data_IF_032889992708
#
_entry.id   IF_032889992708
#
_cell.length_a   1.000
_cell.length_b   1.000
_cell.length_c   1.000
_cell.angle_alpha   90.00
_cell.angle_beta   90.00
_cell.angle_gamma   90.00
#
_symmetry.space_group_name_H-M   'P 1'
#
loop_
_entity.id
_entity.type
_entity.pdbx_description
1 polymer ?
#
# COMPACT_ATOMS: atom_id res chain seq x y z
N UNK A 1 -17.08 -5.94 52.69
CA UNK A 1 -16.44 -4.83 52.10
C UNK A 1 -16.66 -6.08 50.63
N UNK A 2 -17.12 -5.30 50.26
CA UNK A 2 -18.04 -6.01 48.86
C UNK A 2 -17.06 -5.74 47.76
N UNK A 3 -16.46 -6.64 46.78
CA UNK A 3 -15.77 -6.34 45.99
C UNK A 3 -16.64 -6.41 44.45
N UNK A 4 -16.79 -4.44 44.12
CA UNK A 4 -17.37 -3.65 43.18
C UNK A 4 -17.09 -4.82 42.08
N UNK A 5 -17.98 -5.99 41.36
CA UNK A 5 -17.11 -6.76 40.22
C UNK A 5 -17.73 -6.02 38.89
N UNK A 6 -18.56 -5.00 39.27
CA UNK A 6 -18.85 -4.23 37.40
C UNK A 6 -17.91 -3.13 37.15
N UNK A 7 -16.91 -3.38 37.76
CA UNK A 7 -15.91 -2.45 36.73
C UNK A 7 -15.26 -3.27 35.68
N UNK A 8 -16.45 -2.90 34.68
CA UNK A 8 -16.19 -3.26 32.94
C UNK A 8 -14.62 -2.73 33.38
N UNK A 9 -13.41 -3.95 33.25
CA UNK A 9 -11.64 -3.58 32.57
C UNK A 9 -12.00 -3.78 31.13
N UNK A 10 -12.70 -2.39 30.98
CA UNK A 10 -12.21 -2.41 29.46
C UNK A 10 -10.72 -2.34 29.51
N UNK A 11 -9.99 -3.13 28.92
CA UNK A 11 -8.58 -2.58 28.64
C UNK A 11 -7.96 -1.74 28.38
N UNK A 12 -7.31 -0.69 29.50
CA UNK A 12 -7.02 0.63 28.70
C UNK A 12 -7.96 2.20 28.86
N UNK A 13 -8.17 3.18 29.13
CA UNK A 13 -8.66 4.28 28.83
C UNK A 13 -8.37 4.66 26.86
N UNK A 14 -9.07 3.78 26.22
CA UNK A 14 -8.60 4.10 24.82
C UNK A 14 -9.23 5.77 24.51
N UNK A 15 -8.48 6.84 25.04
CA UNK A 15 -8.93 8.10 24.61
C UNK A 15 -8.07 7.78 23.27
N UNK A 16 -8.47 8.61 22.32
CA UNK A 16 -8.03 8.66 20.70
C UNK A 16 -6.83 9.03 20.97
N UNK A 17 -5.95 10.01 21.96
CA UNK A 17 -4.69 10.29 22.02
C UNK A 17 -3.82 9.19 22.56
N UNK A 18 -4.05 8.22 23.07
CA UNK A 18 -3.81 7.08 23.57
C UNK A 18 -3.76 5.95 22.73
N UNK A 19 -4.53 5.55 21.60
CA UNK A 19 -4.82 4.16 20.85
C UNK A 19 -3.31 3.90 21.18
N UNK A 20 -3.20 2.23 20.53
CA UNK A 20 -2.12 1.57 20.09
C UNK A 20 -1.61 1.54 18.98
N UNK A 21 -3.42 1.68 18.11
CA UNK A 21 -2.81 1.66 16.47
C UNK A 21 -2.92 2.98 15.76
N UNK A 22 -2.33 3.36 15.53
CA UNK A 22 -2.90 5.17 14.67
C UNK A 22 -2.31 4.52 12.86
N UNK A 23 -3.47 5.15 12.33
CA UNK A 23 -3.86 5.39 10.99
C UNK A 23 -3.28 6.53 10.66
N UNK A 24 -2.42 6.95 9.30
CA UNK A 24 -1.73 7.83 8.83
C UNK A 24 -2.43 8.45 7.37
N UNK A 25 -2.88 9.04 6.81
CA UNK A 25 -3.07 9.95 5.74
C UNK A 25 -2.28 10.65 5.10
N UNK A 26 -0.97 10.32 3.97
CA UNK A 26 0.07 11.20 3.74
C UNK A 26 -0.54 11.58 2.34
N UNK A 27 -0.45 12.83 2.48
CA UNK A 27 -0.78 13.44 1.07
C UNK A 27 -2.17 13.40 0.67
N UNK A 28 -2.45 14.29 -0.87
CA UNK A 28 -4.05 14.20 -0.87
C UNK A 28 -4.40 12.75 -0.41
N UNK A 29 -4.11 11.83 -1.28
CA UNK A 29 -5.14 10.63 -1.50
C UNK A 29 -5.15 9.54 -0.22
N UNK A 30 -3.95 9.77 0.45
CA UNK A 30 -3.85 9.02 2.20
C UNK A 30 -5.06 10.27 3.23
N UNK A 31 -4.63 11.16 2.58
CA UNK A 31 -5.62 11.88 3.52
C UNK A 31 -7.21 11.76 3.02
N UNK A 32 -7.34 11.66 1.63
CA UNK A 32 -9.13 11.50 1.52
C UNK A 32 -9.35 9.69 2.28
N UNK A 33 -8.68 8.79 2.00
CA UNK A 33 -9.03 7.46 2.72
C UNK A 33 -8.60 7.28 4.27
N UNK A 34 -8.09 8.06 5.02
CA UNK A 34 -8.61 8.91 6.22
C UNK A 34 -9.45 9.33 6.51
N UNK A 35 -10.02 10.33 5.47
CA UNK A 35 -11.28 11.28 6.49
C UNK A 35 -12.64 10.33 5.93
N UNK A 36 -12.35 9.23 4.95
CA UNK A 36 -13.63 8.05 4.93
C UNK A 36 -13.46 7.28 5.97
N UNK A 37 -12.39 6.69 6.43
CA UNK A 37 -12.44 5.96 7.77
C UNK A 37 -12.96 6.67 8.49
N UNK A 38 -12.71 7.85 8.86
CA UNK A 38 -13.01 8.74 9.84
C UNK A 38 -14.70 8.86 10.16
N UNK A 39 -15.02 9.44 9.18
CA UNK A 39 -16.45 8.86 8.57
C UNK A 39 -17.47 7.80 9.22
N UNK A 40 -16.47 6.64 8.75
CA UNK A 40 -17.25 5.14 8.87
C UNK A 40 -16.91 4.97 10.20
N UNK A 41 -16.31 5.34 10.91
CA UNK A 41 -16.41 5.77 12.78
C UNK A 41 -15.85 4.12 12.89
N UNK A 42 -14.73 3.86 12.43
CA UNK A 42 -14.11 3.07 12.32
C UNK A 42 -13.00 2.98 13.90
N UNK A 43 -13.36 1.90 15.17
CA UNK A 43 -12.94 1.70 16.21
C UNK A 43 -12.02 1.04 16.44
N UNK A 44 -11.13 1.58 17.67
CA UNK A 44 -10.07 0.88 17.81
C UNK A 44 -8.53 1.56 17.54
N UNK A 45 -8.55 2.83 17.07
CA UNK A 45 -7.44 3.14 16.25
C UNK A 45 -7.62 4.69 16.58
N UNK A 46 -6.30 5.37 16.45
CA UNK A 46 -6.49 6.97 16.13
C UNK A 46 -5.81 7.54 14.73
N UNK A 47 -7.07 8.54 14.36
CA UNK A 47 -6.55 8.80 12.71
C UNK A 47 -5.70 10.21 12.70
N UNK A 48 -4.86 10.57 11.98
CA UNK A 48 -3.77 11.24 11.64
C UNK A 48 -3.89 12.03 9.75
N UNK A 49 -4.27 12.97 9.55
CA UNK A 49 -3.77 13.36 8.14
C UNK A 49 -2.45 14.40 8.52
N UNK A 50 -1.87 13.90 7.01
CA UNK A 50 -0.63 14.82 7.11
C UNK A 50 -0.25 15.32 5.39
N UNK A 51 0.01 16.24 5.30
CA UNK A 51 -0.23 17.08 4.25
C UNK A 51 1.20 18.18 3.80
N UNK A 52 0.89 18.36 2.83
CA UNK A 52 2.21 19.80 2.30
C UNK A 52 1.10 21.03 2.00
N UNK A 53 -0.01 20.67 1.65
CA UNK A 53 -0.90 21.49 1.27
C UNK A 53 -2.03 21.82 2.69
N UNK A 54 -1.85 22.78 3.20
CA UNK A 54 -2.79 23.23 3.96
C UNK A 54 -4.15 23.29 3.56
N UNK A 55 -4.85 23.87 2.28
CA UNK A 55 -6.10 23.75 2.32
C UNK A 55 -6.55 22.46 2.27
N UNK A 56 -5.78 21.27 1.49
CA UNK A 56 -6.42 19.98 2.00
C UNK A 56 -6.74 19.45 3.34
N UNK A 57 -5.87 20.36 4.38
CA UNK A 57 -6.18 19.95 5.74
C UNK A 57 -6.56 20.85 6.12
N UNK A 58 -7.18 21.96 5.91
CA UNK A 58 -8.16 22.46 6.48
C UNK A 58 -10.18 21.89 6.63
N UNK A 59 -10.24 20.94 5.02
CA UNK A 59 -11.11 20.56 5.06
C UNK A 59 -11.50 19.03 5.41
N UNK A 60 -10.32 18.72 5.73
CA UNK A 60 -10.59 17.72 6.54
C UNK A 60 -11.24 17.58 7.79
N UNK A 61 -12.26 16.44 8.18
CA UNK A 61 -12.69 16.18 9.35
C UNK A 61 -12.10 15.90 10.15
N UNK A 62 -10.55 15.04 10.21
CA UNK A 62 -9.55 14.34 11.42
C UNK A 62 -9.27 15.40 11.94
N UNK A 63 -9.51 15.19 13.72
CA UNK A 63 -9.15 16.39 14.87
C UNK A 63 -7.26 16.48 14.36
N UNK A 64 -6.45 15.52 14.42
CA UNK A 64 -4.74 15.27 14.37
C UNK A 64 -4.72 15.64 13.12
N UNK A 65 -3.99 16.79 12.79
CA UNK A 65 -3.79 17.43 11.30
C UNK A 65 -2.38 17.67 11.75
N UNK A 66 -1.32 17.38 10.74
CA UNK A 66 0.20 17.57 9.89
C UNK A 66 0.56 18.32 9.59
N UNK A 67 0.65 19.66 9.03
CA UNK A 67 1.28 20.28 8.03
C UNK A 67 2.91 20.08 7.88
N UNK A 68 2.90 19.72 6.80
CA UNK A 68 4.72 19.34 6.76
C UNK A 68 5.09 20.48 5.72
N UNK A 69 6.10 20.54 6.18
CA UNK A 69 6.94 21.97 5.36
C UNK A 69 6.25 23.33 6.22
N UNK A 70 7.21 24.39 5.36
CA UNK A 70 6.66 25.71 6.03
C UNK A 70 5.72 26.36 4.79
N UNK A 71 5.71 25.94 3.88
CA UNK A 71 5.08 27.27 2.52
C UNK A 71 3.47 26.35 2.80
N UNK A 72 2.79 25.42 2.64
CA UNK A 72 1.88 25.06 2.82
C UNK A 72 0.89 24.96 1.28
N UNK A 73 1.85 24.88 0.61
CA UNK A 73 1.49 24.91 -0.81
C UNK A 73 1.48 23.54 -1.74
N UNK A 74 1.66 22.81 -1.11
CA UNK A 74 1.99 21.08 -1.57
C UNK A 74 2.92 21.16 -2.29
N UNK A 75 3.66 19.87 -2.81
CA UNK A 75 4.68 19.47 -3.05
C UNK A 75 4.89 19.53 -4.40
N UNK A 76 3.77 19.57 -5.03
CA UNK A 76 3.94 20.18 -6.73
C UNK A 76 4.31 18.98 -7.92
N UNK A 77 3.59 17.73 -7.20
CA UNK A 77 3.88 16.37 -8.02
C UNK A 77 5.41 15.98 -7.91
N UNK A 78 6.28 16.80 -7.09
CA UNK A 78 7.88 16.32 -7.04
C UNK A 78 7.85 15.18 -5.87
N UNK A 79 7.85 14.39 -5.56
CA UNK A 79 8.46 13.52 -4.31
C UNK A 79 9.60 13.72 -3.66
N UNK A 80 10.66 14.71 -3.83
CA UNK A 80 11.58 15.12 -3.48
C UNK A 80 11.12 16.10 -2.94
N UNK A 81 10.47 17.25 -2.71
CA UNK A 81 9.99 17.98 -2.39
C UNK A 81 9.03 17.45 -0.86
N UNK A 82 8.30 16.65 -1.31
CA UNK A 82 7.61 15.63 -0.62
C UNK A 82 8.37 15.85 0.90
N UNK A 83 9.47 14.32 0.28
CA UNK A 83 10.31 13.63 1.20
C UNK A 83 10.93 14.76 2.19
N UNK A 84 11.66 16.27 1.91
CA UNK A 84 11.63 17.20 2.03
C UNK A 84 10.84 17.33 3.19
N UNK A 85 10.06 18.39 3.31
CA UNK A 85 8.67 18.84 3.83
C UNK A 85 8.63 17.59 5.29
N UNK A 86 8.40 16.32 5.12
CA UNK A 86 8.42 15.29 6.27
C UNK A 86 9.50 15.19 6.55
N UNK A 87 11.24 15.82 6.51
CA UNK A 87 12.10 15.50 7.17
C UNK A 87 12.28 16.97 8.04
N UNK A 88 11.66 18.19 7.59
CA UNK A 88 11.44 18.87 7.86
C UNK A 88 11.05 19.52 9.10
N UNK A 89 9.66 18.43 9.29
CA UNK A 89 8.65 18.11 10.55
C UNK A 89 8.81 17.07 11.45
N UNK A 90 10.03 16.37 11.17
CA UNK A 90 10.12 14.95 11.65
C UNK A 90 9.95 14.90 13.32
N UNK A 91 10.04 16.54 14.31
CA UNK A 91 9.66 16.21 15.41
C UNK A 91 8.00 16.64 15.72
N UNK A 92 7.74 17.40 14.77
CA UNK A 92 6.23 17.29 14.71
C UNK A 92 5.27 16.01 14.63
N UNK A 93 6.00 15.31 13.94
CA UNK A 93 5.66 13.62 13.16
C UNK A 93 5.71 12.75 14.33
N UNK A 94 7.25 12.56 14.84
CA UNK A 94 7.10 11.82 15.78
C UNK A 94 6.27 11.64 17.25
N UNK A 95 6.40 13.39 18.00
CA UNK A 95 5.75 13.73 18.52
C UNK A 95 3.93 13.08 18.87
N UNK A 96 3.25 13.47 17.68
CA UNK A 96 1.99 13.53 17.11
C UNK A 96 1.84 11.72 16.93
N UNK A 97 2.46 10.97 16.44
CA UNK A 97 2.61 9.84 15.88
C UNK A 97 2.91 9.03 16.22
N UNK A 98 4.21 9.30 16.77
CA UNK A 98 5.20 7.93 17.06
C UNK A 98 5.30 8.12 18.78
N UNK A 99 5.38 8.87 19.52
CA UNK A 99 6.28 9.09 20.88
C UNK A 99 4.41 9.11 22.22
N UNK A 100 3.67 8.75 21.54
CA UNK A 100 2.19 8.59 21.88
C UNK A 100 1.70 7.23 22.74
N UNK A 101 3.13 5.97 22.66
CA UNK A 101 2.67 4.60 22.77
C UNK A 101 2.13 4.24 21.75
N UNK A 102 2.07 4.32 21.03
CA UNK A 102 1.87 3.60 19.05
C UNK A 102 3.03 2.22 19.15
N UNK A 103 1.82 1.06 18.73
CA UNK A 103 2.74 -0.20 18.80
C UNK A 103 2.67 -0.29 17.56
N UNK A 104 1.62 0.32 16.51
CA UNK A 104 0.87 0.01 15.38
C UNK A 104 0.89 1.18 14.42
N UNK A 105 1.72 1.25 13.04
CA UNK A 105 1.16 2.47 12.31
C UNK A 105 0.64 2.24 10.79
N UNK A 106 -0.32 2.66 10.39
CA UNK A 106 -0.69 2.29 9.02
C UNK A 106 -0.33 3.65 8.67
N UNK A 107 0.05 3.35 7.44
CA UNK A 107 0.32 4.49 6.45
C UNK A 107 -0.32 4.39 5.13
N UNK A 108 -1.32 5.54 5.07
CA UNK A 108 -2.21 4.94 4.13
C UNK A 108 -1.29 6.39 2.90
N UNK A 109 -1.65 6.30 1.93
CA UNK A 109 -0.75 7.00 0.35
C UNK A 109 -1.31 6.98 -1.00
N UNK A 110 -1.88 7.72 -1.79
CA UNK A 110 -1.72 7.55 -3.19
C UNK A 110 -0.42 8.03 -3.67
N UNK A 111 0.15 6.82 -4.48
CA UNK A 111 1.09 7.14 -4.76
C UNK A 111 1.79 7.79 -6.08
N UNK A 112 2.61 8.31 -6.99
CA UNK A 112 2.67 8.82 -8.04
C UNK A 112 2.78 10.38 -7.95
N UNK A 113 2.07 10.97 -7.14
CA UNK A 113 2.29 12.15 -6.41
C UNK A 113 3.57 12.66 -5.64
N UNK A 114 3.42 14.02 -5.59
CA UNK A 114 4.91 14.66 -4.37
C UNK A 114 4.55 14.17 -2.90
N UNK A 115 3.67 14.36 -2.58
CA UNK A 115 3.71 14.33 -1.08
C UNK A 115 3.83 12.62 -0.61
N UNK A 116 2.59 12.20 -1.25
CA UNK A 116 2.10 10.82 -0.21
C UNK A 116 3.82 9.88 -1.06
N UNK A 117 4.34 10.07 -2.65
CA UNK A 117 4.80 9.08 -2.12
C UNK A 117 6.72 9.78 -2.07
N UNK A 118 6.82 10.90 -1.87
CA UNK A 118 8.11 11.01 -1.14
C UNK A 118 8.10 11.15 0.17
N UNK A 119 7.10 11.44 0.92
CA UNK A 119 7.07 11.63 2.64
C UNK A 119 6.61 10.28 3.14
N UNK A 120 6.13 9.52 2.64
CA UNK A 120 5.41 8.17 3.27
C UNK A 120 6.71 7.49 3.67
N UNK A 121 8.25 7.08 2.99
CA UNK A 121 8.79 6.12 3.37
C UNK A 121 9.84 6.88 4.69
N UNK A 122 9.80 8.29 4.42
CA UNK A 122 10.42 8.78 5.59
C UNK A 122 9.65 8.70 6.84
N UNK A 123 8.36 8.74 6.94
CA UNK A 123 7.26 8.49 7.69
C UNK A 123 7.71 6.77 8.62
N UNK A 124 7.18 5.74 6.97
CA UNK A 124 7.44 4.96 7.76
C UNK A 124 9.11 4.30 8.38
N UNK A 125 10.32 4.69 7.98
CA UNK A 125 11.54 4.57 8.13
C UNK A 125 11.34 5.13 10.55
N UNK A 126 11.36 6.69 10.03
CA UNK A 126 10.74 7.01 11.43
C UNK A 126 10.63 6.23 12.37
N UNK A 127 9.36 5.45 12.20
CA UNK A 127 8.49 4.30 12.39
C UNK A 127 9.24 3.26 13.44
N UNK A 128 9.78 2.61 11.96
CA UNK A 128 10.51 1.32 12.09
C UNK A 128 11.66 1.30 12.78
N UNK A 129 12.53 2.61 12.99
CA UNK A 129 13.30 2.70 13.85
C UNK A 129 13.36 2.80 15.15
N UNK A 130 11.54 2.85 15.78
CA UNK A 130 11.51 2.96 16.72
C UNK A 130 10.67 1.38 17.15
N UNK A 131 10.81 0.38 16.36
CA UNK A 131 10.17 -1.04 16.92
C UNK A 131 8.97 -1.24 16.55
N UNK A 132 8.17 0.41 15.90
CA UNK A 132 6.13 0.32 15.66
C UNK A 132 6.36 -0.66 15.11
N UNK A 133 5.26 -1.61 14.61
CA UNK A 133 4.66 -2.09 13.62
C UNK A 133 4.40 -1.21 12.62
N UNK A 134 4.48 -1.30 11.16
CA UNK A 134 4.80 -0.40 9.64
C UNK A 134 4.34 -1.35 9.29
N UNK A 135 3.12 -0.78 8.99
CA UNK A 135 2.27 -1.41 7.68
C UNK A 135 1.63 -0.17 6.75
N UNK A 136 2.31 -0.23 5.48
CA UNK A 136 1.64 0.95 4.47
C UNK A 136 0.71 0.30 3.26
N UNK A 137 -0.85 1.37 3.04
CA UNK A 137 -1.54 0.30 2.17
C UNK A 137 -1.58 1.74 1.34
N UNK A 138 -1.39 1.79 -0.12
CA UNK A 138 -1.12 2.32 -1.33
C UNK A 138 -1.66 2.34 -2.17
N UNK A 139 -2.25 3.17 -2.86
CA UNK A 139 -2.62 3.32 -3.71
C UNK A 139 -1.58 3.80 -5.26
N UNK A 140 -1.79 2.52 -6.52
CA UNK A 140 -1.11 2.97 -7.41
C UNK A 140 -1.69 4.19 -8.16
N UNK A 141 -1.61 4.74 -8.82
CA UNK A 141 -2.41 5.75 -10.24
C UNK A 141 -3.07 5.20 -11.60
N UNK A 142 -3.76 5.79 -11.73
CA UNK A 142 -4.28 5.24 -12.98
C UNK A 142 -3.44 5.59 -14.29
N UNK A 143 -3.52 4.84 -15.00
CA UNK A 143 -2.70 4.75 -16.60
C UNK A 143 -2.86 6.07 -17.38
N UNK A 144 -4.05 6.78 -17.03
CA UNK A 144 -4.17 7.87 -17.74
C UNK A 144 -3.60 9.20 -17.27
N UNK A 145 -3.20 8.94 -15.85
CA UNK A 145 -2.66 10.21 -15.02
C UNK A 145 -1.09 10.31 -15.61
N UNK A 146 -0.69 9.01 -16.84
CA UNK A 146 0.76 9.05 -17.72
C UNK A 146 1.84 8.89 -16.74
N UNK A 147 2.53 8.58 -17.53
CA UNK A 147 3.86 7.02 -17.57
C UNK A 147 4.65 7.69 -16.61
N UNK A 148 5.18 9.16 -16.28
CA UNK A 148 5.79 9.87 -15.03
C UNK A 148 5.12 9.55 -13.63
N UNK A 149 3.77 9.69 -13.68
CA UNK A 149 3.52 9.44 -11.98
C UNK A 149 3.09 7.96 -11.65
N UNK A 150 3.27 6.84 -13.23
CA UNK A 150 3.02 5.25 -12.80
C UNK A 150 5.06 5.17 -12.56
N UNK A 151 5.75 5.79 -13.20
CA UNK A 151 7.33 5.93 -12.82
C UNK A 151 7.54 6.38 -11.21
N UNK A 152 6.95 7.57 -11.28
CA UNK A 152 7.36 7.60 -9.67
C UNK A 152 6.80 7.15 -8.53
N UNK A 153 5.17 6.40 -9.05
CA UNK A 153 4.90 5.26 -7.92
C UNK A 153 5.67 4.21 -7.43
N UNK A 154 5.77 3.51 -8.73
CA UNK A 154 6.76 2.43 -8.93
C UNK A 154 8.01 2.53 -7.93
N UNK A 155 8.80 3.78 -8.16
CA UNK A 155 9.96 4.26 -7.20
C UNK A 155 9.73 4.48 -6.03
N UNK A 156 8.76 5.26 -5.73
CA UNK A 156 8.01 5.31 -3.83
C UNK A 156 7.83 3.92 -3.41
N UNK A 157 6.86 3.09 -4.26
CA UNK A 157 6.67 2.06 -4.06
C UNK A 157 7.68 1.15 -3.21
N UNK A 158 9.03 1.09 -4.40
CA UNK A 158 10.03 0.41 -3.63
C UNK A 158 10.55 1.02 -2.21
N UNK A 159 10.82 2.58 -2.18
CA UNK A 159 11.57 3.20 -1.37
C UNK A 159 10.79 2.54 0.09
N UNK A 160 9.44 2.67 0.02
CA UNK A 160 8.49 2.47 0.87
C UNK A 160 8.33 1.24 1.58
N UNK A 161 8.91 -0.36 0.76
CA UNK A 161 9.11 -1.45 0.84
C UNK A 161 10.30 -1.36 1.64
N UNK A 162 11.06 -0.84 1.86
CA UNK A 162 12.23 -1.17 2.66
C UNK A 162 12.24 -0.70 4.03
N UNK A 163 11.09 -0.08 4.28
CA UNK A 163 11.45 1.05 5.45
C UNK A 163 9.59 0.68 5.98
N UNK A 164 8.43 -0.42 5.95
CA UNK A 164 7.53 -1.31 5.65
C UNK A 164 7.88 -2.37 6.71
N UNK A 165 6.97 -3.25 7.74
CA UNK A 165 7.15 -4.45 7.82
C UNK A 165 6.06 -4.83 6.84
N UNK A 166 5.31 -4.44 6.25
CA UNK A 166 4.13 -5.09 5.53
C UNK A 166 3.98 -3.87 4.03
N UNK A 167 3.22 -4.41 3.14
CA UNK A 167 3.06 -3.31 2.28
C UNK A 167 1.81 -3.84 1.56
N UNK A 168 1.01 -3.40 2.12
CA UNK A 168 -0.34 -3.54 0.70
C UNK A 168 -0.58 -2.68 -0.49
N UNK A 169 -0.68 -3.13 -1.58
CA UNK A 169 -1.16 -2.22 -2.46
C UNK A 169 -2.04 -2.15 -3.35
N UNK A 170 -2.75 -1.72 -3.60
CA UNK A 170 -3.56 -1.57 -4.22
C UNK A 170 -4.29 -0.68 -5.98
N UNK A 171 -4.30 -1.60 -6.77
CA UNK A 171 -3.95 -0.61 -8.06
C UNK A 171 -5.28 0.12 -8.32
N UNK A 172 -5.50 1.08 -8.44
CA UNK A 172 -6.59 1.88 -9.02
C UNK A 172 -7.10 1.46 -10.62
N UNK A 173 -6.69 1.18 -11.70
CA UNK A 173 -6.84 0.35 -12.55
C UNK A 173 -7.78 -0.99 -12.44
N UNK A 174 -7.79 -1.46 -11.24
CA UNK A 174 -8.98 -2.79 -10.96
C UNK A 174 -10.04 -2.17 -10.92
N UNK A 175 -10.06 -1.01 -10.09
CA UNK A 175 -11.30 -0.20 -9.86
C UNK A 175 -12.32 0.47 -11.40
N UNK A 176 -11.32 0.29 -12.39
CA UNK A 176 -12.60 0.45 -13.20
C UNK A 176 -13.07 -0.67 -13.90
N UNK A 177 -12.52 -2.23 -13.75
CA UNK A 177 -13.14 -3.21 -13.93
C UNK A 177 -14.40 -3.55 -13.08
N UNK A 178 -14.43 -3.11 -12.43
CA UNK A 178 -15.48 -3.45 -10.88
C UNK A 178 -16.41 -1.93 -11.15
N UNK A 179 -16.25 -0.78 -10.94
CA UNK A 179 -16.76 0.35 -11.29
C UNK A 179 -17.22 1.21 -12.58
N UNK A 180 -16.61 0.47 -13.63
CA UNK A 180 -16.54 1.21 -15.11
C UNK A 180 -17.78 1.88 -15.10
N UNK A 181 -19.04 1.75 -15.06
CA UNK A 181 -20.63 1.80 -15.20
C UNK A 181 -20.92 3.03 -14.41
N UNK A 182 -20.08 2.97 -12.65
CA UNK A 182 -20.33 3.86 -11.57
C UNK A 182 -20.36 5.41 -12.43
N UNK A 183 -21.13 6.02 -11.47
CA UNK A 183 -20.94 7.47 -11.64
C UNK A 183 -19.49 7.82 -11.16
N UNK A 184 -18.74 8.90 -11.59
CA UNK A 184 -17.40 9.54 -11.44
C UNK A 184 -17.04 10.39 -9.79
N UNK A 185 -18.57 10.69 -9.29
CA UNK A 185 -18.96 11.08 -8.12
C UNK A 185 -19.22 10.03 -6.99
N UNK A 186 -19.10 8.70 -7.47
CA UNK A 186 -19.38 7.40 -6.49
C UNK A 186 -18.28 6.64 -6.68
N UNK A 187 -17.53 6.65 -7.81
CA UNK A 187 -16.29 5.71 -7.86
C UNK A 187 -14.60 5.89 -6.94
N UNK A 188 -14.66 7.52 -7.44
CA UNK A 188 -13.87 7.68 -6.10
C UNK A 188 -13.74 7.19 -4.93
N UNK A 189 -14.88 7.81 -4.35
CA UNK A 189 -15.47 7.11 -3.01
C UNK A 189 -15.02 5.20 -2.72
N UNK A 190 -15.25 4.63 -3.76
CA UNK A 190 -15.20 3.41 -3.72
C UNK A 190 -13.64 3.16 -3.85
N UNK A 191 -12.94 4.02 -4.38
CA UNK A 191 -10.86 3.96 -3.89
C UNK A 191 -10.77 3.71 -2.63
N UNK A 192 -11.54 4.95 -2.01
CA UNK A 192 -11.19 5.05 -0.23
C UNK A 192 -11.81 4.11 0.22
N UNK A 193 -13.08 3.56 0.00
CA UNK A 193 -13.57 2.67 0.52
C UNK A 193 -12.63 0.82 0.75
N UNK A 194 -12.26 1.02 -0.54
CA UNK A 194 -11.21 -0.47 -0.46
C UNK A 194 -10.20 -0.16 0.51
N UNK A 195 -9.15 1.04 0.18
CA UNK A 195 -8.58 1.33 1.25
C UNK A 195 -8.54 1.33 2.95
N UNK A 196 -10.27 1.53 2.93
CA UNK A 196 -10.79 1.55 4.68
C UNK A 196 -11.02 0.20 4.86
N UNK A 197 -11.41 -0.54 4.02
CA UNK A 197 -11.66 -2.04 4.32
C UNK A 197 -10.59 -2.87 4.39
N UNK A 198 -9.36 -2.58 3.81
CA UNK A 198 -8.41 -2.95 4.02
C UNK A 198 -7.61 -2.60 5.60
N UNK A 199 -7.97 -1.52 6.01
CA UNK A 199 -7.41 -0.85 7.51
C UNK A 199 -8.48 -1.95 8.49
N UNK A 200 -9.46 -1.49 8.14
CA UNK A 200 -10.61 -1.96 8.82
C UNK A 200 -10.63 -3.30 9.44
N UNK A 201 -10.22 -4.12 8.11
CA UNK A 201 -10.35 -5.53 8.46
C UNK A 201 -9.02 -5.87 9.23
N UNK A 202 -8.09 -5.46 9.43
CA UNK A 202 -6.76 -5.33 10.23
C UNK A 202 -7.02 -5.43 11.84
N UNK A 203 -8.17 -3.64 11.77
CA UNK A 203 -7.91 -3.26 13.06
C UNK A 203 -9.49 -3.96 14.08
N UNK A 204 -10.19 -5.04 13.16
CA UNK A 204 -11.14 -5.09 13.60
C UNK A 204 -10.79 -6.69 14.34
N UNK A 205 -9.88 -7.57 13.36
CA UNK A 205 -9.34 -8.51 14.15
C UNK A 205 -8.50 -8.39 15.31
N UNK A 206 -7.76 -6.91 15.70
CA UNK A 206 -6.88 -7.45 16.96
C UNK A 206 -8.58 -6.41 17.81
N UNK A 207 -9.18 -5.94 17.64
CA UNK A 207 -9.84 -4.33 18.46
C UNK A 207 -11.24 -5.10 19.02
N UNK A 208 -11.88 -6.08 18.20
CA UNK A 208 -12.97 -6.68 18.35
C UNK A 208 -13.31 -7.91 19.06
N UNK A 209 -13.90 -7.57 20.43
CA UNK A 209 -13.82 -9.02 21.17
C UNK A 209 -14.47 -10.16 20.11
N UNK A 210 -14.22 -11.36 20.15
CA UNK A 210 -14.69 -12.75 19.53
C UNK A 210 -14.78 -13.57 20.73
N UNK A 211 -14.65 -14.84 19.18
CA UNK A 211 -15.21 -16.25 20.25
C UNK A 211 -13.69 -16.67 20.38
N UNK A 212 -12.80 -16.74 18.85
CA UNK A 212 -11.78 -16.95 18.73
C UNK A 212 -10.76 -15.56 18.46
N UNK A 213 -10.50 -15.09 19.53
CA UNK A 213 -9.24 -14.00 19.34
C UNK A 213 -8.00 -13.92 19.03
N UNK A 214 -7.54 -13.41 17.58
CA UNK A 214 -6.25 -12.83 17.18
C UNK A 214 -5.66 -11.86 18.47
N UNK A 215 -4.49 -12.40 19.01
CA UNK A 215 -4.08 -11.09 19.43
C UNK A 215 -3.50 -10.40 19.26
N UNK A 216 -3.39 -8.87 19.86
CA UNK A 216 -2.56 -7.89 18.52
C UNK A 216 -0.78 -9.28 18.59
N UNK A 217 -0.26 -9.38 19.64
CA UNK A 217 1.42 -10.25 19.28
C UNK A 217 1.14 -11.47 18.32
N UNK A 218 0.14 -11.86 17.99
CA UNK A 218 0.12 -12.69 16.85
C UNK A 218 -0.20 -12.06 15.49
N UNK A 219 -0.50 -10.94 15.65
CA UNK A 219 -1.01 -10.44 14.51
C UNK A 219 0.70 -9.56 13.99
N UNK A 220 0.96 -8.78 14.94
CA UNK A 220 2.51 -8.68 14.99
C UNK A 220 3.30 -9.49 14.52
N UNK A 221 3.28 -10.56 14.54
CA UNK A 221 4.36 -11.89 14.09
C UNK A 221 4.33 -12.21 12.94
N UNK A 222 3.01 -12.21 12.46
CA UNK A 222 2.17 -12.88 11.31
C UNK A 222 2.94 -10.98 9.89
N UNK A 223 2.70 -10.01 10.61
CA UNK A 223 2.96 -8.90 9.88
C UNK A 223 4.63 -7.94 9.97
N UNK A 224 5.05 -8.44 11.01
CA UNK A 224 6.47 -8.26 10.88
C UNK A 224 7.72 -9.02 9.88
N UNK A 225 8.05 -7.77 9.17
CA UNK A 225 8.91 -8.61 7.89
C UNK A 225 8.51 -9.15 6.86
N UNK A 226 7.00 -9.08 6.74
CA UNK A 226 6.50 -10.67 5.88
C UNK A 226 6.39 -9.84 4.20
N UNK A 227 7.06 -8.55 3.78
CA UNK A 227 6.95 -7.84 2.61
C UNK A 227 5.79 -7.67 2.10
N UNK A 228 5.39 -8.20 0.85
CA UNK A 228 3.74 -7.68 0.07
C UNK A 228 2.47 -8.57 1.17
N UNK A 229 1.68 -8.05 1.00
CA UNK A 229 0.22 -7.91 2.13
C UNK A 229 -0.59 -8.30 0.24
N UNK A 230 -1.60 -8.79 0.78
CA UNK A 230 -2.62 -8.83 0.19
C UNK A 230 -3.92 -9.32 0.87
N UNK A 231 -5.31 -8.42 0.22
CA UNK A 231 -6.19 -8.74 1.33
C UNK A 231 -7.41 -8.75 0.18
N UNK A 232 -8.94 -9.74 0.93
CA UNK A 232 -10.16 -9.65 0.19
C UNK A 232 -10.69 -10.07 1.18
N UNK A 233 -12.22 -8.81 0.98
CA UNK A 233 -13.39 -9.30 1.61
C UNK A 233 -14.13 -9.64 1.13
N UNK A 234 -15.35 -10.61 1.16
CA UNK A 234 -16.55 -10.66 0.93
C UNK A 234 -17.39 -11.33 1.79
N UNK A 235 -18.89 -10.98 1.43
CA UNK A 235 -20.03 -11.35 2.42
C UNK A 235 -20.82 -12.29 1.30
N UNK A 236 -21.83 -12.66 2.32
CA UNK A 236 -23.03 -13.57 1.84
C UNK A 236 -23.84 -13.71 2.62
N UNK A 237 -25.35 -13.67 2.17
CA UNK A 237 -26.38 -13.81 2.94
C UNK A 237 -27.06 -15.07 2.41
N UNK A 238 -28.52 -15.16 2.92
CA UNK A 238 -29.10 -16.47 2.58
C UNK A 238 -28.31 -17.83 2.86
N UNK A 239 -28.96 -18.92 1.67
CA UNK A 239 -28.32 -20.54 1.51
C UNK A 239 -26.99 -20.66 1.49
N UNK A 240 -26.21 -20.01 -0.04
CA UNK A 240 -25.30 -20.23 -0.06
C UNK A 240 -23.97 -18.70 0.42
N UNK A 241 -24.82 -18.34 1.43
CA UNK A 241 -24.07 -16.95 2.03
C UNK A 241 -22.36 -17.79 2.63
N UNK A 242 -21.72 -18.81 2.88
CA UNK A 242 -20.38 -19.29 2.57
C UNK A 242 -19.94 -19.35 1.60
N UNK A 243 -20.06 -19.98 0.72
CA UNK A 243 -19.52 -19.80 -0.31
C UNK A 243 -19.33 -18.30 -0.95
N UNK A 244 -20.48 -17.77 -1.00
CA UNK A 244 -20.46 -15.99 -1.98
C UNK A 244 -19.66 -15.29 -0.73
N UNK A 245 -19.05 -15.70 0.44
CA UNK A 245 -18.85 -14.89 1.34
C UNK A 245 -17.13 -15.29 1.52
N UNK A 246 -16.69 -17.13 0.73
CA UNK A 246 -15.12 -17.25 0.24
C UNK A 246 -15.40 -16.42 -0.71
N UNK A 247 -15.61 -17.06 -1.87
CA UNK A 247 -15.57 -16.40 -2.78
C UNK A 247 -15.19 -15.03 -3.26
N UNK A 248 -15.74 -14.03 -2.59
CA UNK A 248 -15.99 -12.72 -2.44
C UNK A 248 -15.11 -12.04 -1.89
N UNK A 249 -13.77 -13.15 -0.98
CA UNK A 249 -12.76 -12.89 0.17
C UNK A 249 -11.66 -13.13 -1.03
N UNK A 250 -11.83 -14.35 -1.70
CA UNK A 250 -10.24 -14.84 -2.41
C UNK A 250 -10.36 -15.13 -3.75
N UNK A 251 -11.57 -14.85 -4.05
CA UNK A 251 -11.70 -14.49 -5.84
C UNK A 251 -11.92 -12.60 -5.93
N UNK A 252 -11.11 -11.75 -4.79
CA UNK A 252 -11.38 -10.13 -5.27
C UNK A 252 -10.28 -10.24 -5.80
N UNK A 253 -10.51 -9.05 -6.66
CA UNK A 253 -9.64 -8.50 -7.52
C UNK A 253 -8.26 -8.28 -7.40
N UNK A 254 -8.15 -7.94 -6.45
CA UNK A 254 -6.69 -7.54 -5.34
C UNK A 254 -6.56 -8.59 -5.35
N UNK A 255 -6.39 -10.01 -5.26
CA UNK A 255 -6.20 -11.11 -4.96
C UNK A 255 -5.63 -12.18 -6.44
N UNK A 256 -7.07 -11.61 -7.43
CA UNK A 256 -6.93 -12.23 -8.56
C UNK A 256 -5.65 -13.14 -9.56
N UNK A 257 -4.56 -12.22 -9.31
CA UNK A 257 -3.57 -12.00 -10.26
C UNK A 257 -2.19 -12.65 -9.01
N UNK A 258 -2.31 -13.12 -8.14
CA UNK A 258 -1.30 -13.87 -7.30
C UNK A 258 -1.81 -15.37 -6.69
N UNK A 259 -1.11 -16.01 -7.30
CA UNK A 259 -0.66 -17.65 -6.64
C UNK A 259 -0.53 -17.26 -4.68
N UNK A 260 -1.90 -17.56 -4.27
CA UNK A 260 -2.15 -17.39 -2.85
C UNK A 260 -1.57 -18.64 -2.19
N UNK A 261 -1.36 -19.40 -3.34
CA UNK A 261 -0.30 -21.08 -2.36
C UNK A 261 0.99 -20.74 -2.21
N UNK A 262 1.06 -19.65 -2.77
CA UNK A 262 2.60 -18.99 -2.48
C UNK A 262 2.79 -18.51 -1.19
N UNK A 263 1.74 -18.25 -0.40
CA UNK A 263 1.86 -17.13 0.93
C UNK A 263 2.00 -18.19 2.21
N UNK A 264 3.02 -17.28 2.48
CA UNK A 264 3.74 -17.91 3.66
C UNK A 264 2.66 -17.77 5.64
N UNK A 265 1.98 -16.34 5.37
CA UNK A 265 0.69 -16.55 6.59
C UNK A 265 -0.17 -15.93 5.96
N UNK A 266 -1.23 -16.79 6.23
CA UNK A 266 -2.82 -16.34 5.99
C UNK A 266 -3.73 -15.82 7.16
N UNK A 267 -4.06 -14.96 7.36
CA UNK A 267 -4.97 -14.72 8.52
C UNK A 267 -6.28 -14.30 7.90
N UNK A 268 -7.11 -15.11 8.30
CA UNK A 268 -8.85 -15.02 8.51
C UNK A 268 -9.25 -14.38 9.39
N UNK A 269 -10.59 -13.39 8.99
CA UNK A 269 -11.45 -13.28 9.96
C UNK A 269 -13.12 -13.43 9.64
N UNK A 270 -13.63 -14.18 10.47
CA UNK A 270 -14.99 -14.55 10.37
C UNK A 270 -15.62 -13.80 10.87
N UNK A 271 -16.89 -12.67 10.45
CA UNK A 271 -17.56 -12.13 11.07
C UNK A 271 -19.42 -12.52 11.09
N UNK A 272 -19.89 -12.74 11.56
CA UNK A 272 -21.13 -13.34 12.06
C UNK A 272 -22.10 -12.67 12.78
N UNK A 273 -23.61 -12.59 12.34
CA UNK A 273 -24.46 -12.07 13.29
C UNK A 273 -24.18 -12.58 14.68
N UNK A 274 -24.93 -11.82 16.11
CA UNK A 274 -25.24 -12.36 16.84
C UNK A 274 -26.26 -12.73 17.39
N UNK A 275 -26.95 -13.67 16.58
CA UNK A 275 -28.44 -14.05 16.61
C UNK A 275 -28.36 -15.51 16.42
N UNK A 276 -29.81 -16.15 16.26
CA UNK A 276 -30.32 -17.30 15.98
C UNK A 276 -29.86 -17.79 14.49
N UNK A 277 -29.62 -16.52 13.81
CA UNK A 277 -29.04 -16.94 12.27
C UNK A 277 -27.67 -16.91 12.17
N UNK A 278 -26.96 -16.56 12.88
CA UNK A 278 -25.68 -16.43 13.13
C UNK A 278 -24.71 -17.78 12.47
N UNK A 279 -23.59 -18.30 11.85
CA UNK A 279 -22.80 -19.23 11.73
C UNK A 279 -22.72 -20.10 12.77
N UNK A 280 -22.87 -21.70 12.37
CA UNK A 280 -23.07 -22.56 13.02
C UNK A 280 -21.76 -23.28 13.24
N UNK A 281 -21.29 -23.99 14.40
CA UNK A 281 -19.99 -24.78 14.20
C UNK A 281 -19.60 -26.08 12.86
N UNK A 282 -21.09 -26.09 12.47
CA UNK A 282 -20.76 -27.09 10.95
C UNK A 282 -20.27 -26.08 10.25
N UNK A 283 -20.57 -25.05 10.11
CA UNK A 283 -20.30 -23.75 8.84
C UNK A 283 -18.67 -23.22 9.01
N UNK A 284 -18.21 -23.64 10.01
CA UNK A 284 -16.75 -23.29 10.49
C UNK A 284 -16.10 -24.46 9.97
N UNK A 285 -16.34 -25.71 9.69
CA UNK A 285 -15.57 -27.08 9.30
C UNK A 285 -15.92 -26.59 7.49
N UNK A 286 -17.08 -26.15 7.13
CA UNK A 286 -17.09 -25.80 5.39
C UNK A 286 -16.48 -24.81 5.06
N UNK A 287 -16.11 -23.22 5.74
CA UNK A 287 -15.52 -22.48 5.69
C UNK A 287 -13.80 -22.61 5.53
N UNK A 288 -13.31 -23.81 6.71
CA UNK A 288 -12.27 -24.25 6.42
C UNK A 288 -11.83 -25.12 5.29
N UNK A 289 -12.55 -25.96 5.04
CA UNK A 289 -12.00 -26.81 3.75
C UNK A 289 -12.39 -25.74 2.19
N UNK A 290 -13.38 -24.33 2.52
CA UNK A 290 -13.28 -23.93 1.05
C UNK A 290 -11.50 -23.37 1.27
N UNK A 291 -11.50 -22.32 2.32
CA UNK A 291 -10.28 -21.52 2.00
C UNK A 291 -9.01 -22.47 1.90
N UNK A 292 -8.65 -23.74 2.09
CA UNK A 292 -7.76 -24.33 2.43
C UNK A 292 -7.37 -24.93 0.42
N UNK A 293 -9.04 -24.78 -0.09
CA UNK A 293 -8.76 -25.05 -1.44
C UNK A 293 -7.71 -24.04 -2.75
N UNK A 294 -8.07 -22.56 -1.62
CA UNK A 294 -7.26 -21.43 -2.26
C UNK A 294 -5.86 -21.26 -1.86
N UNK A 295 -5.90 -21.36 -0.49
CA UNK A 295 -4.48 -20.92 0.29
C UNK A 295 -3.50 -22.41 0.60
N UNK A 296 -4.15 -23.33 -0.13
CA UNK A 296 -3.08 -24.30 -0.03
C UNK A 296 -2.60 -24.45 2.09
N UNK A 297 -1.90 -25.27 1.98
CA UNK A 297 -0.93 -25.85 3.10
C UNK A 297 -0.04 -24.11 4.08
N UNK A 298 -0.68 -23.19 4.16
CA UNK A 298 -0.09 -22.08 4.46
C UNK A 298 0.48 -22.57 5.86
N UNK A 299 1.90 -21.58 6.28
CA UNK A 299 3.21 -21.99 6.95
C UNK A 299 2.16 -21.60 8.53
N UNK A 300 1.84 -20.62 8.43
CA UNK A 300 1.06 -19.90 9.28
C UNK A 300 -0.23 -19.72 8.89
N UNK A 301 -1.21 -20.13 9.66
CA UNK A 301 -2.97 -20.11 9.62
C UNK A 301 -3.10 -19.33 10.74
N UNK A 302 -4.00 -18.15 10.70
CA UNK A 302 -4.62 -18.40 12.14
C UNK A 302 -5.97 -17.35 11.91
N UNK A 303 -7.29 -18.12 12.45
CA UNK A 303 -8.42 -17.41 12.17
C UNK A 303 -8.90 -16.95 13.72
N UNK A 304 -9.30 -15.75 13.40
CA UNK A 304 -10.68 -15.35 14.21
C UNK A 304 -12.05 -15.26 13.60
N UNK A 305 -12.51 -15.36 14.70
CA UNK A 305 -14.11 -15.26 14.70
C UNK A 305 -14.75 -14.43 15.66
N UNK A 306 -14.97 -13.12 15.69
CA UNK A 306 -16.19 -11.75 15.88
C UNK A 306 -17.40 -12.04 15.47
N UNK A 307 -17.92 -11.36 16.41
CA UNK A 307 -19.89 -11.04 15.85
C UNK A 307 -19.73 -10.06 15.71
N UNK A 308 -21.09 -9.47 15.04
CA UNK A 308 -21.43 -8.59 14.34
C UNK A 308 -22.96 -8.54 15.51
N UNK A 309 -22.90 -7.25 16.02
CA UNK A 309 -24.03 -7.07 17.28
C UNK A 309 -25.46 -6.17 16.47
N UNK A 310 -25.17 -5.37 15.10
CA UNK A 310 -25.91 -5.05 14.47
C UNK A 310 -27.38 -5.49 14.03
N UNK A 311 -28.20 -5.42 14.29
CA UNK A 311 -29.29 -6.58 13.91
C UNK A 311 -29.73 -6.29 12.39
N UNK A 312 -29.39 -5.81 12.07
CA UNK A 312 -29.31 -5.64 10.50
C UNK A 312 -28.10 -6.38 9.85
N UNK A 313 -26.99 -6.87 10.42
CA UNK A 313 -27.02 -8.09 9.90
C UNK A 313 -26.87 -9.01 9.43
N UNK A 314 -27.94 -9.43 10.54
CA UNK A 314 -29.05 -10.97 10.19
C UNK A 314 -28.37 -12.13 10.28
N UNK A 315 -27.99 -12.52 9.07
CA UNK A 315 -27.88 -13.94 8.81
C UNK A 315 -26.44 -14.03 7.67
N UNK A 316 -26.15 -12.92 7.57
CA UNK A 316 -24.57 -12.42 6.65
C UNK A 316 -23.52 -13.23 7.67
N UNK A 317 -22.76 -14.05 6.87
CA UNK A 317 -21.15 -14.33 7.01
C UNK A 317 -20.48 -12.93 6.10
N UNK A 318 -19.12 -12.75 6.83
CA UNK A 318 -18.12 -11.69 6.14
C UNK A 318 -16.91 -12.62 6.54
N UNK A 319 -16.24 -12.58 5.55
CA UNK A 319 -15.00 -13.60 5.91
C UNK A 319 -13.71 -12.02 4.90
N UNK A 320 -12.84 -11.93 5.91
CA UNK A 320 -11.81 -10.77 5.68
C UNK A 320 -10.31 -12.00 5.72
N UNK A 321 -9.67 -12.48 4.54
CA UNK A 321 -8.94 -12.78 3.99
C UNK A 321 -7.13 -11.93 4.39
N UNK A 322 -6.36 -11.77 4.84
CA UNK A 322 -5.12 -11.19 4.94
C UNK A 322 -4.15 -11.99 4.88
N UNK A 323 -3.23 -12.05 3.77
CA UNK A 323 -2.38 -13.10 3.38
C UNK A 323 -1.14 -12.34 2.83
N UNK A 324 -0.22 -12.78 3.74
CA UNK A 324 1.75 -12.00 3.61
C UNK A 324 2.46 -13.04 2.95
N UNK A 325 3.70 -12.50 3.13
CA UNK A 325 4.56 -13.20 2.74
C UNK A 325 5.07 -13.68 1.17
N UNK A 326 4.51 -13.22 0.61
CA UNK A 326 5.03 -12.88 -0.96
C UNK A 326 6.29 -12.55 -1.56
N UNK A 327 6.74 -12.98 -2.40
CA UNK A 327 7.68 -12.12 -2.89
C UNK A 327 7.40 -10.96 -3.74
N UNK A 328 7.77 -9.82 -3.63
CA UNK A 328 7.05 -8.64 -4.32
C UNK A 328 7.31 -8.97 -6.15
N UNK A 329 6.07 -8.59 -6.81
CA UNK A 329 6.45 -9.13 -8.07
C UNK A 329 5.16 -7.71 -8.76
N UNK A 330 5.78 -6.55 -8.87
CA UNK A 330 4.92 -5.36 -9.80
C UNK A 330 4.70 -6.24 -10.95
N UNK A 331 4.84 -7.12 -11.97
CA UNK A 331 4.21 -7.15 -12.99
C UNK A 331 2.70 -7.61 -12.93
N UNK A 332 2.47 -8.15 -11.52
CA UNK A 332 1.10 -9.44 -11.02
C UNK A 332 0.04 -8.12 -10.96
N UNK A 333 1.05 -6.96 -10.42
CA UNK A 333 -0.08 -5.51 -10.19
C UNK A 333 -0.69 -5.22 -11.71
N UNK A 334 -0.27 -5.11 -12.39
CA UNK A 334 -0.46 -4.79 -14.07
C UNK A 334 0.29 -3.83 -14.42
N UNK A 335 1.71 -3.38 -13.61
CA UNK A 335 2.69 -2.67 -13.81
C UNK A 335 3.62 -2.87 -15.02
N UNK A 336 4.18 -2.37 -16.07
CA UNK A 336 5.04 -2.73 -16.78
C UNK A 336 6.09 -3.49 -16.11
N UNK A 337 6.81 -4.31 -16.13
CA UNK A 337 7.88 -4.86 -15.31
C UNK A 337 9.42 -3.96 -15.57
N UNK A 338 9.65 -3.39 -16.43
CA UNK A 338 10.35 -2.46 -16.67
C UNK A 338 10.24 -0.86 -16.34
N UNK A 339 8.87 -0.84 -15.80
CA UNK A 339 8.69 0.55 -15.63
C UNK A 339 9.21 1.21 -14.64
N UNK A 340 9.88 0.82 -13.45
CA UNK A 340 10.86 0.78 -12.56
C UNK A 340 12.40 1.17 -12.71
N UNK A 341 12.20 0.36 -14.19
CA UNK A 341 13.77 0.19 -15.17
C UNK A 341 14.22 0.74 -15.82
N UNK A 342 12.98 1.72 -16.45
CA UNK A 342 12.59 2.05 -17.63
C UNK A 342 12.98 3.68 -17.59
N UNK A 343 13.75 4.29 -17.96
CA UNK A 343 14.43 5.52 -18.12
C UNK A 343 14.44 6.11 -19.29
N UNK A 344 12.74 7.24 -19.50
CA UNK A 344 12.70 7.72 -20.76
C UNK A 344 13.55 9.15 -21.03
N UNK A 345 14.08 8.78 -22.11
CA UNK A 345 15.22 9.89 -21.84
C UNK A 345 14.42 10.50 -23.52
N UNK A 346 13.41 10.45 -24.25
CA UNK A 346 12.62 11.14 -24.97
C UNK A 346 11.46 10.04 -25.74
N UNK A 347 10.45 10.47 -26.57
CA UNK A 347 9.45 10.07 -26.83
C UNK A 347 10.23 8.47 -28.00
N UNK A 348 11.27 8.56 -28.66
CA UNK A 348 12.04 7.58 -29.23
C UNK A 348 12.94 6.98 -28.08
N UNK A 349 13.83 7.15 -27.52
CA UNK A 349 14.39 6.65 -26.59
C UNK A 349 14.40 6.29 -25.34
N UNK A 350 14.27 4.64 -24.91
CA UNK A 350 13.74 3.82 -23.65
C UNK A 350 15.51 3.18 -23.56
N UNK A 351 15.53 3.00 -22.22
CA UNK A 351 16.51 2.84 -21.59
C UNK A 351 16.24 1.91 -20.24
N UNK A 352 16.80 0.91 -20.29
CA UNK A 352 15.92 -0.61 -19.69
C UNK A 352 17.11 -0.82 -18.51
N UNK A 353 16.87 -0.61 -16.99
CA UNK A 353 17.99 -0.86 -16.15
C UNK A 353 17.21 -2.22 -15.59
N UNK A 354 17.93 -3.23 -15.94
CA UNK A 354 17.55 -4.56 -15.75
C UNK A 354 18.98 -5.07 -14.71
N UNK A 355 18.73 -6.25 -13.84
CA UNK A 355 19.87 -6.58 -12.84
C UNK A 355 20.96 -7.07 -13.58
N UNK A 356 21.17 -7.37 -14.58
CA UNK A 356 22.34 -7.75 -15.52
C UNK A 356 22.80 -6.20 -16.05
N UNK A 357 22.80 -5.49 -15.55
CA UNK A 357 22.97 -3.94 -16.64
C UNK A 357 22.35 -3.05 -17.41
N UNK A 358 22.55 -2.15 -17.62
CA UNK A 358 21.38 -1.30 -18.73
C UNK A 358 21.00 -1.68 -19.94
N UNK A 359 20.31 -1.71 -20.63
CA UNK A 359 20.18 -2.63 -22.01
C UNK A 359 19.65 -1.01 -22.55
N UNK A 360 19.97 -1.19 -23.59
CA UNK A 360 19.62 -0.04 -24.87
C UNK A 360 18.90 -0.67 -25.88
N UNK A 361 17.72 -0.18 -25.64
CA UNK A 361 16.93 -0.78 -27.43
C UNK A 361 16.58 0.42 -28.24
N UNK A 362 17.11 0.57 -29.00
CA UNK A 362 17.07 1.28 -30.63
C UNK A 362 15.89 1.03 -30.89
N UNK A 363 15.44 2.29 -31.02
CA UNK A 363 13.98 2.19 -32.40
C UNK A 363 13.56 1.32 -33.21
N UNK A 364 14.95 0.82 -34.05
CA UNK A 364 14.86 0.37 -34.95
C UNK A 364 15.05 -1.16 -35.37
N UNK A 365 15.09 -1.94 -33.84
CA UNK A 365 15.00 -3.74 -33.93
C UNK A 365 16.39 -3.77 -33.87
N UNK A 366 17.98 -2.53 -33.94
CA UNK A 366 19.09 -3.14 -33.99
C UNK A 366 19.71 -3.30 -32.62
N UNK A 367 20.52 -4.16 -32.59
CA UNK A 367 21.35 -4.92 -31.56
C UNK A 367 21.51 -4.36 -30.11
N UNK A 368 20.77 -4.88 -28.68
CA UNK A 368 20.97 -4.49 -27.46
C UNK A 368 22.54 -4.20 -27.04
N UNK A 369 22.53 -3.03 -26.70
CA UNK A 369 24.08 -2.32 -26.25
C UNK A 369 23.52 -2.18 -24.38
N UNK A 370 24.77 -3.52 -24.13
CA UNK A 370 25.15 -3.99 -22.88
C UNK A 370 25.86 -2.99 -21.90
N UNK A 371 25.31 -2.30 -21.13
CA UNK A 371 26.20 -1.19 -20.26
C UNK A 371 26.90 -1.56 -19.08
N UNK A 372 27.69 -2.43 -18.67
CA UNK A 372 28.04 -2.52 -17.24
C UNK A 372 27.94 -1.68 -16.28
N UNK A 373 27.30 -1.33 -15.56
CA UNK A 373 27.23 -0.65 -14.05
C UNK A 373 28.08 -1.54 -13.27
N UNK A 374 28.67 -1.17 -12.36
CA UNK A 374 29.57 -2.05 -11.15
C UNK A 374 29.08 -1.48 -10.19
N UNK A 375 27.78 -1.27 -10.07
CA UNK A 375 26.41 -0.94 -8.59
C UNK A 375 25.69 -0.82 -9.19
N UNK A 376 24.52 -1.61 -8.94
CA UNK A 376 23.09 -1.53 -9.23
C UNK A 376 22.51 -0.46 -8.59
N UNK A 377 22.82 -0.37 -6.70
CA UNK A 377 22.10 0.51 -6.50
C UNK A 377 21.97 2.12 -6.62
N UNK A 378 23.07 2.45 -7.54
CA UNK A 378 23.55 3.67 -7.65
C UNK A 378 22.74 4.38 -8.86
N UNK A 379 22.35 2.94 -9.90
CA UNK A 379 21.67 3.12 -11.39
C UNK A 379 20.01 3.85 -10.98
N UNK A 380 19.56 3.28 -9.42
CA UNK A 380 18.16 3.21 -9.31
C UNK A 380 17.96 4.82 -9.06
N UNK A 381 19.01 5.64 -9.01
CA UNK A 381 18.64 6.85 -7.93
C UNK A 381 18.95 8.27 -9.38
N UNK A 382 19.37 7.84 -10.61
CA UNK A 382 19.32 8.83 -11.68
C UNK A 382 18.57 9.90 -11.41
N UNK A 383 18.91 11.30 -10.81
CA UNK A 383 17.93 12.68 -10.90
C UNK A 383 18.24 13.50 -11.99
N UNK A 384 17.63 13.16 -13.16
CA UNK A 384 17.70 13.87 -14.53
C UNK A 384 17.13 15.22 -14.35
N UNK A 385 17.06 15.94 -13.24
CA UNK A 385 17.39 17.57 -12.92
C UNK A 385 18.56 17.57 -12.53
N UNK A 386 19.29 17.37 -11.83
CA UNK A 386 20.50 17.43 -11.45
C UNK A 386 21.72 16.91 -12.58
N UNK A 387 21.67 16.07 -13.11
CA UNK A 387 22.44 15.37 -13.85
C UNK A 387 22.03 15.55 -15.75
N UNK A 388 22.27 16.64 -16.00
CA UNK A 388 21.26 16.99 -17.33
C UNK A 388 22.73 16.06 -18.26
N UNK A 389 23.33 15.57 -18.11
CA UNK A 389 24.10 14.61 -19.49
C UNK A 389 23.58 13.36 -19.41
N UNK A 390 23.16 13.13 -20.26
CA UNK A 390 22.95 11.54 -21.00
C UNK A 390 23.76 10.28 -20.83
N UNK A 391 24.17 9.27 -19.98
CA UNK A 391 25.05 8.66 -20.19
C UNK A 391 25.36 8.11 -21.76
N UNK A 392 26.32 8.13 -22.10
CA UNK A 392 26.64 8.27 -23.44
C UNK A 392 27.25 6.64 -23.69
N UNK A 393 26.82 5.86 -24.64
CA UNK A 393 26.75 4.53 -24.87
C UNK A 393 28.43 4.57 -25.88
N UNK A 394 29.12 4.03 -25.69
CA UNK A 394 30.35 4.23 -26.39
C UNK A 394 30.57 2.79 -26.64
N UNK A 395 30.87 2.73 -28.13
CA UNK A 395 31.29 1.11 -28.54
C UNK A 395 32.53 1.18 -27.90
N UNK A 396 33.33 -0.50 -27.48
CA UNK A 396 34.58 -0.70 -27.24
C UNK A 396 35.44 -0.43 -27.87
N UNK A 397 36.61 0.62 -27.61
CA UNK A 397 37.65 1.54 -28.68
C UNK A 397 36.90 2.74 -29.04
N UNK A 398 35.99 3.34 -28.68
CA UNK A 398 35.59 4.44 -29.01
C UNK A 398 36.08 5.83 -28.38
N UNK A 399 36.31 7.13 -27.94
CA UNK A 399 36.91 7.80 -27.40
C UNK A 399 35.58 8.90 -27.21
N UNK A 400 35.89 8.70 -25.92
CA UNK A 400 34.32 9.80 -25.38
C UNK A 400 34.32 11.46 -25.90
N UNK A 401 35.45 11.80 -25.90
CA UNK A 401 35.75 13.37 -26.22
C UNK A 401 35.32 13.35 -27.42
N UNK A 402 35.44 12.30 -28.70
CA UNK A 402 34.85 12.43 -30.26
C UNK A 402 33.87 12.50 -30.16
N UNK A 403 33.04 11.95 -29.57
CA UNK A 403 31.56 12.07 -29.40
C UNK A 403 31.01 13.33 -28.55
N UNK A 404 31.34 13.49 -27.68
CA UNK A 404 31.04 15.32 -27.12
C UNK A 404 30.93 16.44 -28.63
N UNK A 405 31.61 16.08 -29.39
CA UNK A 405 31.73 17.11 -30.55
C UNK A 405 30.94 16.66 -31.22
N UNK A 406 29.88 15.78 -31.80
CA UNK A 406 28.97 15.58 -32.73
C UNK A 406 27.54 15.74 -32.30
N UNK A 407 26.53 16.63 -32.22
CA UNK A 407 25.58 16.68 -32.14
C UNK A 407 24.41 15.17 -32.28
N UNK A 408 23.67 14.82 -31.20
CA UNK A 408 23.70 13.85 -31.17
C UNK A 408 22.33 13.35 -32.37
N UNK A 409 21.59 14.13 -33.41
CA UNK A 409 21.04 14.09 -34.38
C UNK A 409 22.07 13.40 -35.41
N UNK A 410 23.07 13.93 -35.63
CA UNK A 410 24.38 13.54 -36.57
C UNK A 410 25.03 11.90 -36.23
N UNK A 411 24.77 11.50 -34.95
CA UNK A 411 25.27 10.70 -34.32
C UNK A 411 24.42 8.99 -35.30
N UNK A 412 23.17 9.30 -35.32
CA UNK A 412 22.22 8.61 -36.34
C UNK A 412 22.33 8.31 -37.20
N UNK A 413 22.84 9.28 -38.26
CA UNK A 413 23.05 9.10 -39.74
C UNK A 413 24.45 8.58 -40.39
N UNK A 414 25.66 8.85 -39.10
CA UNK A 414 26.73 8.17 -40.14
C UNK A 414 26.97 6.64 -40.10
N UNK A 415 26.06 5.88 -39.67
CA UNK A 415 25.90 4.42 -39.93
C UNK A 415 25.16 3.49 -41.64
N UNK A 416 24.83 4.96 -42.23
CA UNK A 416 24.26 4.68 -44.15
C UNK A 416 25.77 5.47 -44.54
N UNK A 417 26.65 4.74 -44.80
CA UNK A 417 27.64 4.50 -45.68
C UNK A 417 28.19 3.36 -46.02
#
# INVERSE_FOLDING_TARGET
>A
MELDINKNITPFDWTEEKSLIKVIGVGGGGCNAVNYMYRQNIQGCSFIVCNTDAQALQTSEVPTKIQMGQNGLGAGTDPTAGRNAALESQDEIARKVLDSGTQMLFITAGMGGGTGTGASPVIAKMAKDRGILTVAVVTIPFKNEGNESQSKAVDGIHELEKNVDSLLIINNEKLYQFFGDTLIQEAFPKADEVLATAVRGIIEVISCPGYINVDFQDVCKMMRNSGMALMGSGEGTGNDRLQDAVRGAFESPLLNDFDLKTAKNVLINITTGNNERGAKMSDLEKIDDMISEYTGDANHFKKGIIWDDDPEFGDKVRITAIVTGFDMDLGGLGLDKNLGNLVIIDENFQWDLSDHGAEVTLPSGAETIKIGYNNSDNARHFNFAQDRRPALCVEPGQNISDLENIPALRRAHSDKK
#
